data_IF_762659268278
#
_entry.id   IF_762659268278
#
_cell.length_a   1.000
_cell.length_b   1.000
_cell.length_c   1.000
_cell.angle_alpha   90.00
_cell.angle_beta   90.00
_cell.angle_gamma   90.00
#
_symmetry.space_group_name_H-M   'P 1'
#
loop_
_entity.id
_entity.type
_entity.pdbx_description
1 polymer ?
#
# COMPACT_ATOMS: atom_id res chain seq x y z
N UNK A 1 -25.51 -24.55 3.56
CA UNK A 1 -25.88 -23.37 3.09
C UNK A 1 -25.38 -22.07 3.16
N UNK A 2 -24.85 -21.85 2.29
CA UNK A 2 -23.73 -20.82 1.70
C UNK A 2 -24.51 -19.66 1.96
N UNK A 3 -24.41 -18.44 2.88
CA UNK A 3 -25.05 -17.46 3.65
C UNK A 3 -24.67 -16.55 2.23
N UNK A 4 -25.32 -16.38 1.12
CA UNK A 4 -24.71 -15.36 -0.02
C UNK A 4 -25.56 -14.51 0.68
N UNK A 5 -24.37 -12.86 0.97
CA UNK A 5 -25.38 -11.70 1.31
C UNK A 5 -25.71 -11.12 -0.94
N UNK A 6 -26.62 -11.06 -0.59
CA UNK A 6 -26.86 -10.08 -1.45
C UNK A 6 -26.31 -9.10 -1.83
N UNK A 7 -26.30 -9.00 -3.26
CA UNK A 7 -25.10 -7.71 -3.63
C UNK A 7 -23.64 -7.65 -2.90
N UNK A 8 -23.21 -8.46 -2.24
CA UNK A 8 -21.56 -8.40 -2.21
C UNK A 8 -20.97 -9.78 -2.83
N UNK A 9 -19.92 -9.60 -3.52
CA UNK A 9 -19.14 -9.98 -4.25
C UNK A 9 -18.44 -11.60 -3.36
N UNK A 10 -19.02 -12.56 -3.67
CA UNK A 10 -18.36 -14.34 -3.40
C UNK A 10 -16.57 -14.34 -4.11
N UNK A 11 -16.47 -13.59 -2.65
CA UNK A 11 -14.73 -14.06 -2.27
C UNK A 11 -13.99 -15.36 -3.36
N UNK A 12 -14.67 -16.48 -3.40
CA UNK A 12 -14.63 -17.80 -3.54
C UNK A 12 -14.73 -17.70 -5.10
N UNK A 13 -15.61 -17.22 -5.87
CA UNK A 13 -15.88 -17.26 -6.89
C UNK A 13 -16.08 -16.35 -8.01
N UNK A 14 -16.26 -15.06 -7.14
CA UNK A 14 -15.98 -13.45 -8.06
C UNK A 14 -15.03 -13.29 -8.32
N UNK A 15 -14.02 -12.87 -9.16
CA UNK A 15 -12.68 -11.82 -9.25
C UNK A 15 -12.87 -10.23 -8.65
N UNK A 16 -12.72 -9.99 -8.01
CA UNK A 16 -12.33 -8.95 -7.58
C UNK A 16 -10.97 -7.94 -7.59
N UNK A 17 -9.95 -8.52 -8.25
CA UNK A 17 -8.52 -8.37 -7.94
C UNK A 17 -8.05 -7.43 -8.44
N UNK A 18 -8.77 -6.70 -9.48
CA UNK A 18 -8.49 -5.56 -10.41
C UNK A 18 -9.32 -4.82 -9.55
N UNK A 19 -10.26 -4.62 -8.91
CA UNK A 19 -10.58 -3.43 -7.44
C UNK A 19 -9.74 -3.29 -6.33
N UNK A 20 -8.67 -4.03 -6.40
CA UNK A 20 -8.01 -3.63 -5.54
C UNK A 20 -6.48 -3.15 -6.09
N UNK A 21 -6.39 -2.33 -7.33
CA UNK A 21 -5.27 -1.71 -7.70
C UNK A 21 -5.87 -0.40 -7.31
N UNK A 22 -7.24 0.16 -7.46
CA UNK A 22 -7.62 1.51 -6.81
C UNK A 22 -7.66 1.69 -5.40
N UNK A 23 -7.65 0.57 -4.66
CA UNK A 23 -7.78 0.37 -3.05
C UNK A 23 -5.96 0.85 -3.01
N UNK A 24 -5.16 -0.01 -3.40
CA UNK A 24 -3.84 0.53 -3.22
C UNK A 24 -3.37 2.02 -3.38
N UNK A 25 -4.01 2.33 -4.13
CA UNK A 25 -3.75 4.06 -5.01
C UNK A 25 -4.15 4.46 -3.41
N UNK A 26 -5.58 4.51 -2.47
CA UNK A 26 -5.96 5.56 -1.87
C UNK A 26 -5.07 5.11 -0.39
N UNK A 27 -4.48 3.53 -0.58
CA UNK A 27 -3.68 3.15 0.67
C UNK A 27 -2.78 3.98 0.71
N UNK A 28 -1.75 3.64 -0.48
CA UNK A 28 -0.68 4.20 -0.39
C UNK A 28 -0.45 5.81 -0.20
N UNK A 29 -1.24 6.68 -0.72
CA UNK A 29 -0.97 8.32 -0.81
C UNK A 29 -1.57 8.59 1.17
N UNK A 30 -2.64 7.61 1.52
CA UNK A 30 -2.97 7.95 2.74
C UNK A 30 -2.01 8.53 4.07
N UNK A 31 -0.73 8.35 3.95
CA UNK A 31 0.13 8.64 4.74
C UNK A 31 0.46 9.79 4.87
N UNK A 32 0.51 10.69 3.12
CA UNK A 32 0.92 12.13 2.80
C UNK A 32 -0.10 12.69 3.05
N UNK A 33 -1.69 12.08 3.41
CA UNK A 33 -2.78 13.02 3.75
C UNK A 33 -3.05 13.09 5.48
N UNK A 34 -2.31 12.32 5.71
CA UNK A 34 -2.31 12.51 7.00
C UNK A 34 -1.10 13.57 7.90
N UNK A 35 0.02 13.18 7.27
CA UNK A 35 1.32 14.08 6.97
C UNK A 35 0.92 15.51 6.55
N UNK A 36 -0.11 16.01 5.40
CA UNK A 36 -0.31 17.48 4.96
C UNK A 36 -1.08 18.01 6.02
N UNK A 37 -2.70 17.18 6.17
CA UNK A 37 -3.58 17.60 7.44
C UNK A 37 -2.75 17.75 8.75
N UNK A 38 -1.84 17.29 9.30
CA UNK A 38 -0.87 17.65 10.54
C UNK A 38 -0.50 19.10 10.83
N UNK A 39 0.73 18.68 9.09
CA UNK A 39 1.29 20.49 9.34
C UNK A 39 0.61 21.38 9.11
N UNK A 40 -0.45 21.51 8.40
CA UNK A 40 -1.64 22.58 8.73
C UNK A 40 -2.11 22.59 9.54
N UNK A 41 -2.12 21.84 10.98
CA UNK A 41 -3.19 21.75 11.46
C UNK A 41 -2.07 22.14 12.91
N UNK A 42 -0.83 22.26 12.75
CA UNK A 42 0.19 22.56 13.86
C UNK A 42 0.71 23.82 13.74
N UNK A 43 1.14 24.10 12.49
CA UNK A 43 1.81 25.35 11.90
C UNK A 43 1.13 26.44 11.39
N UNK A 44 -0.44 26.42 11.24
CA UNK A 44 -1.48 27.09 10.45
C UNK A 44 -0.68 27.46 8.92
N UNK A 45 0.19 26.95 8.46
CA UNK A 45 0.52 27.63 7.42
C UNK A 45 -0.22 26.49 6.26
N UNK A 46 -0.71 26.48 4.98
CA UNK A 46 -1.33 25.62 3.78
C UNK A 46 -0.29 25.17 2.99
N UNK A 47 -0.33 24.11 2.76
CA UNK A 47 0.83 23.01 2.03
C UNK A 47 0.20 24.06 0.16
N UNK A 48 1.60 24.31 -0.06
CA UNK A 48 1.46 24.98 -1.40
C UNK A 48 1.49 23.68 -2.40
N UNK A 49 0.40 23.60 -3.59
CA UNK A 49 0.43 22.80 -4.35
C UNK A 49 1.25 22.85 -5.63
N UNK A 50 1.45 24.13 -6.05
CA UNK A 50 2.43 24.71 -6.99
C UNK A 50 3.94 23.69 -6.98
N UNK A 51 4.55 23.42 -5.56
CA UNK A 51 6.03 22.84 -4.92
C UNK A 51 5.54 21.54 -4.41
N UNK A 52 5.00 20.12 -4.62
CA UNK A 52 4.74 19.63 -3.62
C UNK A 52 5.50 18.54 -3.27
N UNK A 53 6.80 18.79 -4.29
CA UNK A 53 7.90 17.75 -3.41
C UNK A 53 8.91 18.50 -3.03
N UNK A 54 8.69 19.94 -2.53
CA UNK A 54 9.25 20.34 -1.80
C UNK A 54 8.67 20.72 -0.31
N UNK A 55 7.18 19.63 0.16
CA UNK A 55 7.14 19.87 1.48
C UNK A 55 7.99 19.28 2.18
N UNK A 56 8.95 17.81 2.57
CA UNK A 56 9.94 17.74 3.33
C UNK A 56 10.69 18.85 3.93
N UNK A 57 11.15 20.14 2.84
CA UNK A 57 12.02 20.76 2.83
C UNK A 57 11.05 21.91 4.16
N UNK A 58 9.73 22.45 3.73
CA UNK A 58 9.06 23.35 4.23
C UNK A 58 8.31 22.77 5.45
N UNK A 59 8.52 21.10 5.86
CA UNK A 59 8.41 20.49 7.32
C UNK A 59 9.82 20.98 7.78
N UNK A 60 10.66 20.48 7.07
CA UNK A 60 12.04 20.92 8.08
C UNK A 60 12.56 22.12 8.50
N UNK A 61 11.92 23.12 8.00
CA UNK A 61 12.28 24.75 8.01
C UNK A 61 11.13 25.24 9.27
N UNK A 62 9.98 24.42 9.32
CA UNK A 62 9.10 24.66 10.36
C UNK A 62 9.78 25.18 12.09
N UNK A 63 9.64 26.33 11.91
CA UNK A 63 9.93 26.82 13.44
C UNK A 63 8.90 26.40 14.84
N UNK A 64 8.07 25.97 14.45
CA UNK A 64 6.89 25.88 15.31
C UNK A 64 6.21 24.28 15.54
N UNK A 65 7.17 23.32 15.12
CA UNK A 65 7.01 21.49 14.75
C UNK A 65 8.29 21.26 15.82
N UNK A 66 7.67 20.58 16.90
CA UNK A 66 8.67 19.70 17.91
C UNK A 66 9.57 18.71 17.10
N UNK A 67 10.41 17.67 17.37
CA UNK A 67 11.60 16.85 16.04
C UNK A 67 10.49 15.79 16.65
N UNK A 68 9.45 15.33 16.87
CA UNK A 68 8.70 14.13 16.96
C UNK A 68 7.52 14.15 15.75
N UNK A 69 7.03 15.58 15.38
CA UNK A 69 5.84 16.09 14.89
C UNK A 69 6.38 15.69 13.68
N UNK A 70 7.95 16.52 13.24
CA UNK A 70 8.63 17.21 11.91
C UNK A 70 9.17 15.24 11.71
N UNK A 71 9.59 14.31 12.98
CA UNK A 71 9.99 12.95 12.53
C UNK A 71 8.66 12.01 11.83
N UNK A 72 7.63 12.44 12.12
CA UNK A 72 6.11 11.28 11.95
C UNK A 72 5.93 11.93 10.85
N UNK A 73 5.93 13.62 10.27
CA UNK A 73 5.30 13.61 9.28
C UNK A 73 6.20 13.27 7.78
N UNK A 74 7.52 13.31 8.29
CA UNK A 74 8.73 13.22 6.87
C UNK A 74 8.53 11.81 6.83
N UNK A 75 8.15 10.70 7.79
CA UNK A 75 7.96 9.11 7.35
C UNK A 75 6.97 9.24 6.84
N UNK A 76 5.76 9.85 6.66
CA UNK A 76 4.60 9.66 6.21
C UNK A 76 4.64 10.08 4.81
N UNK A 77 5.45 10.84 4.15
CA UNK A 77 5.96 11.10 2.98
C UNK A 77 6.86 10.01 2.03
N UNK A 78 7.99 9.74 2.96
CA UNK A 78 8.17 8.29 2.65
C UNK A 78 7.80 7.20 2.79
N UNK A 79 6.96 7.01 3.51
CA UNK A 79 6.01 5.33 3.52
C UNK A 79 5.39 5.62 2.40
N UNK A 80 4.59 6.86 1.39
CA UNK A 80 3.77 7.52 0.27
C UNK A 80 4.96 6.87 -0.80
N UNK A 81 6.06 7.64 -1.00
CA UNK A 81 7.47 7.20 -1.89
C UNK A 81 7.21 5.56 -2.19
N UNK A 82 7.37 5.07 -1.33
CA UNK A 82 7.74 3.74 -0.96
C UNK A 82 6.56 2.72 -1.20
N UNK A 83 5.64 3.34 -1.05
CA UNK A 83 4.16 2.65 -1.94
C UNK A 83 3.48 3.06 -2.88
N UNK A 84 4.67 3.56 -3.55
CA UNK A 84 4.41 3.94 -4.84
C UNK A 84 5.58 3.39 -5.69
N UNK A 85 6.52 3.27 -5.35
CA UNK A 85 7.57 2.11 -5.90
C UNK A 85 7.16 0.45 -6.28
N UNK A 86 6.25 -0.29 -5.45
CA UNK A 86 5.22 -0.63 -5.01
C UNK A 86 4.20 -0.94 -6.40
N UNK A 87 3.63 0.03 -6.36
CA UNK A 87 2.17 0.19 -7.69
C UNK A 87 2.54 -0.75 -8.87
N UNK A 88 3.53 -0.41 -9.32
CA UNK A 88 3.82 -1.06 -10.49
C UNK A 88 4.14 -2.64 -10.53
N UNK A 89 4.42 -2.89 -9.78
CA UNK A 89 4.90 -4.13 -9.79
C UNK A 89 3.81 -5.32 -9.00
N UNK A 90 3.01 -4.49 -8.19
CA UNK A 90 1.85 -4.61 -7.59
C UNK A 90 0.71 -5.12 -8.99
N UNK A 91 0.52 -3.78 -9.54
CA UNK A 91 -0.44 -4.05 -10.38
C UNK A 91 -0.20 -4.97 -11.93
N UNK A 92 1.26 -5.00 -12.10
CA UNK A 92 1.34 -5.94 -12.73
C UNK A 92 1.43 -7.32 -12.64
N UNK A 93 1.40 -8.10 -11.37
CA UNK A 93 1.22 -8.74 -11.05
C UNK A 93 -0.35 -9.16 -10.70
N UNK A 94 -1.34 -8.21 -10.18
CA UNK A 94 -2.63 -8.44 -10.17
C UNK A 94 -3.15 -8.76 -11.70
N UNK A 95 -2.52 -8.52 -12.56
CA UNK A 95 -3.34 -8.52 -14.23
C UNK A 95 -2.46 -9.58 -14.58
N UNK A 96 -1.50 -9.82 -14.12
CA UNK A 96 -0.63 -11.15 -14.97
C UNK A 96 -2.05 -12.60 -14.35
N UNK A 97 -2.28 -12.21 -13.19
CA UNK A 97 -3.02 -13.02 -12.35
C UNK A 97 -4.13 -12.95 -12.99
N UNK A 98 -4.78 -11.99 -13.19
CA UNK A 98 -6.17 -12.01 -14.22
C UNK A 98 -6.11 -12.75 -15.59
N UNK A 99 -5.18 -12.34 -16.20
CA UNK A 99 -4.86 -13.07 -17.27
C UNK A 99 -4.83 -14.43 -17.47
N UNK A 100 -4.05 -15.18 -16.76
CA UNK A 100 -3.86 -16.65 -16.26
C UNK A 100 -5.23 -17.02 -15.80
N UNK A 101 -6.07 -16.37 -15.69
CA UNK A 101 -7.32 -17.07 -14.76
C UNK A 101 -6.97 -17.70 -14.01
N UNK A 102 -6.20 -17.24 -12.90
CA UNK A 102 -6.06 -17.73 -11.41
C UNK A 102 -7.31 -17.96 -10.68
N UNK A 103 -7.39 -19.22 -9.51
CA UNK A 103 -8.55 -19.34 -9.02
C UNK A 103 -8.47 -17.89 -8.01
N UNK A 104 -10.11 -17.59 -8.46
CA UNK A 104 -10.42 -16.08 -7.66
C UNK A 104 -10.25 -16.14 -6.41
N UNK A 105 -10.33 -17.14 -5.53
CA UNK A 105 -10.03 -16.92 -4.30
C UNK A 105 -9.27 -17.10 -3.77
N UNK A 106 -7.72 -17.76 -4.31
CA UNK A 106 -6.14 -17.46 -4.63
C UNK A 106 -6.04 -16.07 -4.74
N UNK A 107 -6.32 -15.47 -5.91
CA UNK A 107 -6.03 -14.24 -6.20
C UNK A 107 -6.63 -13.00 -5.39
N UNK A 108 -7.53 -12.98 -4.83
CA UNK A 108 -8.73 -12.27 -3.75
C UNK A 108 -7.77 -12.45 -2.45
N UNK A 109 -7.62 -13.49 -2.45
CA UNK A 109 -6.73 -13.84 -0.60
C UNK A 109 -5.42 -13.40 -1.21
N UNK A 110 -4.44 -13.01 -2.36
CA UNK A 110 -3.03 -12.84 -2.19
C UNK A 110 -3.51 -11.33 -2.49
N UNK A 111 -4.50 -10.82 -3.29
CA UNK A 111 -4.20 -9.06 -2.94
C UNK A 111 -4.91 -8.56 -1.86
N UNK A 112 -5.80 -8.99 -1.08
CA UNK A 112 -6.39 -8.45 0.03
C UNK A 112 -5.20 -8.74 1.41
N UNK A 113 -4.34 -9.95 1.46
CA UNK A 113 -3.31 -9.78 2.15
C UNK A 113 -2.14 -8.66 2.39
N UNK A 114 -2.09 -8.65 0.32
CA UNK A 114 -1.20 -7.39 -0.22
C UNK A 114 -1.43 -5.96 0.38
N UNK A 115 -2.30 -5.68 0.46
CA UNK A 115 -3.12 -4.22 1.02
C UNK A 115 -2.60 -4.54 2.24
N UNK A 116 -3.54 -5.62 2.99
CA UNK A 116 -3.46 -5.39 4.48
C UNK A 116 -1.88 -5.26 4.92
N UNK A 117 -1.11 -6.11 4.50
CA UNK A 117 0.16 -5.86 4.41
C UNK A 117 0.81 -4.39 4.10
N UNK A 118 -0.02 -3.48 3.41
CA UNK A 118 0.72 -2.07 3.08
C UNK A 118 0.21 -1.27 4.09
N UNK A 119 -1.23 -1.48 4.66
CA UNK A 119 -1.90 -0.69 5.94
C UNK A 119 -1.15 -0.20 6.91
N UNK A 120 -0.71 -1.99 6.90
CA UNK A 120 0.29 -2.38 8.50
C UNK A 120 1.80 -1.32 8.51
N UNK A 121 2.58 -1.65 7.21
CA UNK A 121 3.27 -1.13 6.79
C UNK A 121 3.52 0.45 6.44
N UNK A 122 2.46 0.98 6.56
CA UNK A 122 2.18 2.40 6.97
C UNK A 122 2.07 2.80 7.75
N UNK A 123 1.36 1.96 8.70
CA UNK A 123 1.16 2.66 10.05
C UNK A 123 2.53 2.51 10.99
N UNK A 124 3.40 1.82 10.72
CA UNK A 124 4.38 0.60 11.27
C UNK A 124 5.65 2.22 11.08
N UNK A 125 5.68 2.72 9.56
CA UNK A 125 6.57 3.35 9.03
C UNK A 125 6.52 5.08 9.96
N UNK A 126 4.81 4.99 9.87
CA UNK A 126 4.68 6.62 10.53
C UNK A 126 5.22 6.81 11.64
N UNK A 127 4.73 5.75 12.51
CA UNK A 127 5.03 5.38 13.73
C UNK A 127 6.58 4.85 14.48
N UNK A 128 7.79 4.74 13.36
CA UNK A 128 8.75 4.29 13.64
C UNK A 128 9.60 5.08 13.92
N UNK A 129 9.32 4.68 15.43
CA UNK A 129 10.54 5.99 16.43
C UNK A 129 11.50 4.86 17.17
N UNK A 130 11.54 3.43 16.79
CA UNK A 130 12.82 2.28 17.70
C UNK A 130 13.14 1.26 16.57
N UNK A 131 14.01 0.73 16.92
CA UNK A 131 14.67 -0.37 15.46
C UNK A 131 13.68 -1.88 15.81
N UNK A 132 12.88 -1.99 17.19
CA UNK A 132 11.94 -3.15 16.48
C UNK A 132 10.73 -2.47 15.81
N UNK A 133 10.80 -0.93 15.64
CA UNK A 133 9.24 -1.04 14.74
C UNK A 133 9.64 -1.06 13.13
N UNK A 134 11.55 -0.75 13.05
CA UNK A 134 12.38 -0.88 12.06
C UNK A 134 11.83 -2.61 11.35
N UNK A 135 11.99 -3.53 12.24
CA UNK A 135 12.03 -4.72 12.13
C UNK A 135 10.56 -5.17 11.96
N UNK A 136 9.54 -4.68 12.03
CA UNK A 136 8.17 -5.00 11.79
C UNK A 136 7.65 -4.37 10.62
N UNK A 137 8.48 -3.23 10.25
CA UNK A 137 8.15 -2.57 8.85
C UNK A 137 8.84 -3.53 8.09
N UNK A 138 10.11 -3.96 8.16
CA UNK A 138 10.56 -4.95 7.35
C UNK A 138 9.70 -6.36 6.81
N UNK A 139 9.23 -6.93 8.12
CA UNK A 139 8.40 -7.70 7.66
C UNK A 139 7.24 -7.62 7.33
N UNK A 140 6.55 -6.36 7.58
CA UNK A 140 5.36 -5.99 6.63
C UNK A 140 5.44 -6.17 5.32
N UNK A 141 6.68 -5.54 5.36
CA UNK A 141 7.24 -5.58 3.64
C UNK A 141 7.54 -6.35 3.03
N UNK A 142 7.62 -7.54 3.62
CA UNK A 142 8.62 -9.16 2.95
C UNK A 142 6.91 -9.80 3.14
N UNK A 143 6.14 -9.73 3.67
CA UNK A 143 4.95 -10.07 3.54
C UNK A 143 4.18 -9.76 1.97
N UNK A 144 4.23 -8.74 1.84
CA UNK A 144 3.37 -7.99 0.64
C UNK A 144 3.98 -8.34 -0.54
N UNK A 145 5.78 -8.50 -0.27
CA UNK A 145 6.45 -9.10 -1.14
C UNK A 145 6.40 -10.10 -1.31
N UNK A 146 6.14 -11.04 -0.72
CA UNK A 146 6.01 -12.60 -0.83
C UNK A 146 4.35 -12.79 -1.60
N UNK A 147 3.39 -12.33 -1.13
CA UNK A 147 2.31 -12.34 -2.05
C UNK A 147 2.00 -11.93 -3.48
N UNK A 148 3.03 -10.91 -3.64
CA UNK A 148 3.50 -10.58 -5.43
C UNK A 148 3.84 -11.49 -6.36
N UNK A 149 5.20 -12.13 -5.53
CA UNK A 149 5.73 -13.05 -6.35
C UNK A 149 4.68 -14.29 -6.41
N UNK A 150 4.01 -14.51 -5.53
CA UNK A 150 3.33 -15.80 -5.58
C UNK A 150 2.13 -15.46 -6.72
N UNK A 151 1.72 -14.68 -7.36
CA UNK A 151 0.52 -14.10 -8.09
C UNK A 151 1.82 -14.15 -9.19
N UNK A 152 2.91 -13.74 -8.86
CA UNK A 152 3.70 -14.11 -10.65
C UNK A 152 4.09 -15.53 -10.82
N UNK A 153 4.60 -16.11 -9.54
CA UNK A 153 5.18 -17.43 -9.75
C UNK A 153 4.15 -18.73 -10.33
N UNK A 154 2.54 -18.17 -9.94
CA UNK A 154 1.35 -19.22 -10.22
C UNK A 154 0.97 -18.75 -11.78
N UNK A 155 1.07 -17.20 -11.96
CA UNK A 155 0.27 -16.88 -13.22
C UNK A 155 1.57 -17.31 -14.51
N UNK A 156 2.67 -17.79 -14.42
CA UNK A 156 3.72 -18.15 -15.04
C UNK A 156 3.35 -19.50 -14.89
N UNK A 157 3.44 -20.07 -14.06
CA UNK A 157 2.81 -21.64 -13.80
C UNK A 157 1.86 -21.86 -14.98
N UNK A 158 0.72 -21.72 -15.02
CA UNK A 158 -0.48 -21.49 -15.46
C UNK A 158 -0.49 -21.53 -17.25
N UNK A 159 1.07 -19.82 -17.62
CA UNK A 159 0.76 -19.96 -18.66
C UNK A 159 1.95 -21.20 -19.23
N UNK A 160 2.71 -21.45 -18.76
CA UNK A 160 3.62 -22.46 -19.02
C UNK A 160 2.91 -23.93 -19.26
N UNK A 161 1.80 -24.28 -18.19
CA UNK A 161 1.23 -25.45 -19.17
C UNK A 161 -0.06 -25.00 -19.89
N UNK A 162 -0.23 -24.17 -19.84
CA UNK A 162 -1.22 -23.87 -21.12
C UNK A 162 -0.82 -23.82 -22.82
N UNK A 163 0.61 -23.54 -22.86
CA UNK A 163 1.45 -23.69 -24.33
C UNK A 163 1.94 -25.60 -24.49
N UNK A 164 1.46 -26.50 -23.84
CA UNK A 164 1.35 -27.72 -24.10
C UNK A 164 0.09 -28.18 -24.09
#
# INVERSE_FOLDING_TARGET
>A
MTSYLPGLPDLRRDNIALYTIPAFWLIAVTPRFLSMRLYERQTGAKFDPRAPRNFTVSVAHASNLDQDTKGFILRGEAAMLNSFENFGPFTAAVVAGSAAKLNPATLNGLTIVYLGSRVVYNWVYMNSTTIGMGYARSLSYLTGLGCLFAMFIQAGTKFKNAVL
#
